data_IF_497157450554
#
_entry.id   IF_497157450554
#
_cell.length_a   1.000
_cell.length_b   1.000
_cell.length_c   1.000
_cell.angle_alpha   90.00
_cell.angle_beta   90.00
_cell.angle_gamma   90.00
#
_symmetry.space_group_name_H-M   'P 1'
#
loop_
_entity.id
_entity.type
_entity.pdbx_description
1 polymer ?
#
# COMPACT_ATOMS: atom_id res chain seq x y z
N UNK A 1 10.64 49.86 -7.16
CA UNK A 1 10.30 48.52 -7.24
C UNK A 1 9.07 48.19 -6.80
N UNK A 2 8.28 47.12 -7.73
CA UNK A 2 7.21 46.47 -7.64
C UNK A 2 7.12 45.21 -8.18
N UNK A 3 6.65 44.80 -6.46
CA UNK A 3 5.61 43.46 -7.19
C UNK A 3 5.02 43.33 -5.61
N UNK A 4 3.50 42.85 -5.62
CA UNK A 4 2.60 43.17 -4.73
C UNK A 4 1.69 43.14 -5.08
N UNK A 5 0.90 43.35 -6.15
CA UNK A 5 0.11 43.63 -6.77
C UNK A 5 -1.03 42.22 -7.15
N UNK A 6 -1.89 42.48 -5.87
CA UNK A 6 -3.10 40.60 -6.38
C UNK A 6 -3.45 41.09 -5.27
N UNK A 7 -3.30 40.44 -4.04
CA UNK A 7 -4.10 40.25 -3.16
C UNK A 7 -5.07 40.91 -2.70
N UNK A 8 -5.31 42.48 -2.80
CA UNK A 8 -5.96 42.98 -2.41
C UNK A 8 -7.54 43.13 -3.02
N UNK A 9 -7.92 42.56 -4.39
CA UNK A 9 -9.04 42.58 -4.89
C UNK A 9 -9.96 41.39 -4.77
N UNK A 10 -10.06 40.44 -3.74
CA UNK A 10 -10.50 39.28 -3.16
C UNK A 10 -11.32 39.79 -2.03
N UNK A 11 -10.81 40.33 -0.99
CA UNK A 11 -10.68 40.64 0.42
C UNK A 11 -12.09 41.19 1.18
N UNK A 12 -12.97 42.01 -0.01
CA UNK A 12 -13.86 42.05 0.27
C UNK A 12 -15.50 42.04 -0.10
N UNK A 13 -15.34 40.78 -0.93
CA UNK A 13 -16.80 40.63 -1.17
C UNK A 13 -17.06 39.17 -1.07
N UNK A 14 -18.02 38.44 -0.84
CA UNK A 14 -18.47 37.18 -0.49
C UNK A 14 -18.28 36.52 -1.83
N UNK A 15 -18.32 36.93 -2.53
CA UNK A 15 -17.69 35.67 -3.77
C UNK A 15 -16.21 35.50 -3.53
N UNK A 16 -15.20 36.31 -3.47
CA UNK A 16 -14.09 35.39 -2.39
C UNK A 16 -13.93 34.31 -1.26
N UNK A 17 -14.39 34.37 0.19
CA UNK A 17 -14.46 33.29 0.96
C UNK A 17 -15.41 31.97 0.23
N UNK A 18 -16.79 32.68 -1.10
CA UNK A 18 -17.18 30.63 -1.40
C UNK A 18 -16.04 30.51 -2.25
N UNK A 19 -15.03 31.26 -2.80
CA UNK A 19 -14.33 30.78 -3.82
C UNK A 19 -12.42 29.85 -3.10
N UNK A 20 -12.40 30.73 -1.88
CA UNK A 20 -11.44 30.20 -1.05
C UNK A 20 -12.21 28.69 -0.49
N UNK A 21 -13.22 28.33 0.18
CA UNK A 21 -13.97 27.54 0.64
C UNK A 21 -14.17 26.63 -0.27
N UNK A 22 -14.15 26.69 -1.94
CA UNK A 22 -14.61 25.64 -2.69
C UNK A 22 -13.20 25.43 -3.08
N UNK A 23 -12.19 25.90 -3.28
CA UNK A 23 -10.65 25.71 -3.16
C UNK A 23 -10.18 24.51 -1.98
N UNK A 24 -10.72 25.00 -0.31
CA UNK A 24 -10.00 24.44 -0.03
C UNK A 24 -10.85 22.58 -0.16
N UNK A 25 -12.25 22.86 -0.26
CA UNK A 25 -12.99 21.25 -0.70
C UNK A 25 -12.55 20.79 -1.83
N UNK A 26 -11.86 21.15 -2.66
CA UNK A 26 -11.50 20.74 -4.30
C UNK A 26 -10.17 20.01 -3.31
N UNK A 27 -9.39 20.68 -2.83
CA UNK A 27 -7.44 20.46 -2.27
C UNK A 27 -8.18 19.40 -1.82
N UNK A 28 -8.90 19.62 -0.29
CA UNK A 28 -9.83 18.42 0.67
C UNK A 28 -9.73 17.20 -0.39
N UNK A 29 -10.87 17.21 -0.97
CA UNK A 29 -11.49 16.19 -1.85
C UNK A 29 -10.21 15.60 -2.59
N UNK A 30 -8.93 16.43 -3.16
CA UNK A 30 -8.10 15.81 -3.68
C UNK A 30 -7.13 14.93 -2.89
N UNK A 31 -7.14 15.78 -2.07
CA UNK A 31 -5.71 14.75 -1.18
C UNK A 31 -6.14 13.65 -0.21
N UNK A 32 -7.44 14.06 0.17
CA UNK A 32 -7.86 12.26 0.43
C UNK A 32 -8.67 11.51 -0.55
N UNK A 33 -8.17 11.27 -1.98
CA UNK A 33 -8.91 10.54 -2.37
C UNK A 33 -7.78 9.17 -2.45
N UNK A 34 -8.08 7.71 -1.70
CA UNK A 34 -7.34 6.76 -1.44
C UNK A 34 -6.49 6.96 -2.92
N UNK A 35 -5.08 6.19 -2.98
CA UNK A 35 -4.50 5.76 -4.04
C UNK A 35 -4.87 4.40 -4.46
N UNK A 36 -5.87 4.70 -5.14
CA UNK A 36 -6.72 2.83 -5.49
C UNK A 36 -5.35 2.20 -6.48
N UNK A 37 -5.16 1.61 -6.18
CA UNK A 37 -4.32 0.20 -7.01
C UNK A 37 -4.98 -0.39 -8.00
N UNK A 38 -3.91 -0.07 -8.64
CA UNK A 38 -4.75 0.29 -10.37
C UNK A 38 -3.84 -0.95 -11.19
N UNK A 39 -4.13 -2.06 -10.41
CA UNK A 39 -3.60 -3.25 -11.04
C UNK A 39 -4.35 -3.70 -12.43
N UNK A 40 -3.84 -4.04 -13.88
CA UNK A 40 -4.68 -5.39 -14.50
C UNK A 40 -2.99 -6.44 -14.84
N UNK A 41 -4.17 -7.26 -15.68
CA UNK A 41 -3.46 -8.13 -16.08
C UNK A 41 -2.69 -7.93 -17.28
N UNK A 42 -1.77 -8.12 -17.96
CA UNK A 42 -1.95 -8.65 -19.27
C UNK A 42 -2.61 -9.45 -20.10
N UNK A 43 -3.49 -9.39 -20.73
CA UNK A 43 -4.88 -9.92 -21.67
C UNK A 43 -4.26 -11.06 -22.29
N UNK A 44 -4.33 -12.16 -21.63
CA UNK A 44 -3.97 -13.19 -21.85
C UNK A 44 -4.95 -14.72 -23.06
N UNK A 45 -4.54 -14.54 -24.20
CA UNK A 45 -5.90 -15.13 -25.27
C UNK A 45 -6.41 -16.36 -24.71
N UNK A 46 -7.13 -16.60 -24.13
CA UNK A 46 -7.93 -17.91 -23.94
C UNK A 46 -9.36 -17.68 -22.68
N UNK A 47 -10.16 -18.89 -22.63
CA UNK A 47 -11.18 -19.04 -21.80
C UNK A 47 -10.46 -18.79 -20.54
N UNK A 48 -9.62 -19.29 -20.11
CA UNK A 48 -9.59 -19.21 -18.37
C UNK A 48 -8.64 -18.18 -17.90
N UNK A 49 -8.28 -16.87 -19.35
CA UNK A 49 -7.84 -16.17 -19.24
C UNK A 49 -8.52 -14.69 -18.67
N UNK A 50 -9.92 -15.32 -19.10
CA UNK A 50 -11.14 -13.88 -18.66
C UNK A 50 -11.56 -14.47 -17.34
N UNK A 51 -11.47 -15.54 -16.74
CA UNK A 51 -12.03 -15.46 -15.40
C UNK A 51 -11.08 -15.10 -14.43
N UNK A 52 -9.24 -15.41 -14.68
CA UNK A 52 -8.34 -14.68 -14.61
C UNK A 52 -8.09 -13.37 -13.75
N UNK A 53 -8.76 -12.75 -15.36
CA UNK A 53 -8.92 -11.61 -15.21
C UNK A 53 -9.96 -11.04 -14.80
N UNK A 54 -11.21 -11.65 -14.58
CA UNK A 54 -12.30 -11.21 -13.65
C UNK A 54 -11.89 -11.28 -11.89
N UNK A 55 -11.59 -12.25 -11.53
CA UNK A 55 -10.96 -12.83 -10.25
C UNK A 55 -9.83 -11.37 -9.35
N UNK A 56 -9.18 -11.45 -10.57
CA UNK A 56 -7.64 -10.48 -10.21
C UNK A 56 -8.42 -8.85 -10.01
N UNK A 57 -9.77 -8.69 -11.34
CA UNK A 57 -10.29 -6.97 -10.99
C UNK A 57 -10.94 -6.92 -9.56
N UNK A 58 -11.75 -8.27 -9.19
CA UNK A 58 -12.41 -8.08 -7.96
C UNK A 58 -11.18 -7.72 -6.74
N UNK A 59 -10.15 -8.96 -6.51
CA UNK A 59 -9.36 -8.74 -5.79
C UNK A 59 -8.75 -7.23 -5.55
N UNK A 60 -8.54 -6.69 -6.60
CA UNK A 60 -8.10 -5.41 -6.80
C UNK A 60 -8.62 -4.50 -6.06
N UNK A 61 -10.53 -4.55 -6.99
CA UNK A 61 -11.59 -3.91 -6.10
C UNK A 61 -11.46 -4.04 -4.51
N UNK A 62 -11.92 -5.13 -4.17
CA UNK A 62 -11.99 -5.11 -2.92
C UNK A 62 -10.54 -4.76 -1.76
N UNK A 63 -9.61 -4.40 -2.17
CA UNK A 63 -8.17 -3.69 -2.01
C UNK A 63 -8.63 -2.56 -1.69
N UNK A 64 -9.13 -2.01 -2.64
CA UNK A 64 -9.04 -0.24 -3.18
C UNK A 64 -10.25 0.32 -2.07
N UNK A 65 -11.48 -0.90 -1.77
CA UNK A 65 -12.71 -0.84 -1.31
C UNK A 65 -12.44 -0.63 0.40
N UNK A 66 -10.64 -1.47 0.93
CA UNK A 66 -10.72 -1.52 2.55
C UNK A 66 -9.68 -0.59 2.59
N UNK A 67 -9.22 -0.04 1.42
CA UNK A 67 -7.76 1.01 1.42
C UNK A 67 -9.25 2.32 1.85
N UNK A 68 -10.04 2.65 1.39
CA UNK A 68 -11.12 3.51 1.44
C UNK A 68 -11.71 3.63 2.98
N UNK A 69 -12.13 2.39 3.45
CA UNK A 69 -12.56 1.89 4.51
C UNK A 69 -11.53 2.38 5.70
N UNK A 70 -10.56 2.36 5.86
CA UNK A 70 -9.19 2.50 6.48
C UNK A 70 -8.90 3.92 7.32
N UNK A 71 -8.69 4.76 6.44
CA UNK A 71 -8.24 5.77 6.15
C UNK A 71 -9.17 6.61 7.42
N UNK A 72 -10.36 6.76 7.79
CA UNK A 72 -11.69 6.89 8.46
C UNK A 72 -11.93 6.57 9.96
N UNK A 73 -11.12 5.38 9.96
CA UNK A 73 -11.16 4.36 11.30
C UNK A 73 -10.19 5.33 12.58
N UNK A 74 -10.89 5.04 13.50
CA UNK A 74 -10.60 6.06 14.83
C UNK A 74 -9.67 5.65 15.65
N UNK A 75 -9.97 3.89 15.51
CA UNK A 75 -9.65 2.99 16.60
C UNK A 75 -7.64 2.98 16.20
N UNK A 76 -6.83 3.34 16.93
CA UNK A 76 -5.26 2.78 16.48
C UNK A 76 -4.99 1.40 16.43
N UNK A 77 -5.60 0.58 16.78
CA UNK A 77 -5.09 -0.66 17.05
C UNK A 77 -5.50 -1.32 15.59
N UNK A 78 -6.94 -0.98 15.34
CA UNK A 78 -7.71 -1.66 14.22
C UNK A 78 -7.09 -0.97 13.21
N UNK A 79 -7.10 0.40 13.08
CA UNK A 79 -6.40 0.76 11.87
C UNK A 79 -5.00 0.34 11.30
N UNK A 80 -3.83 -0.13 12.76
CA UNK A 80 -2.65 -0.66 12.42
C UNK A 80 -3.06 -2.03 11.68
N UNK A 81 -4.28 -2.95 12.46
CA UNK A 81 -4.14 -4.10 11.86
C UNK A 81 -4.75 -4.28 10.43
N UNK A 82 -5.89 -3.39 9.99
CA UNK A 82 -5.92 -3.29 8.41
C UNK A 82 -4.81 -2.63 7.84
N UNK A 83 -4.27 -2.07 8.15
CA UNK A 83 -2.99 -1.47 7.42
C UNK A 83 -1.56 -2.55 7.39
N UNK A 84 -1.75 -3.84 8.26
CA UNK A 84 -1.10 -4.89 7.49
C UNK A 84 -1.72 -5.82 6.66
N UNK A 85 -2.86 -6.06 6.93
CA UNK A 85 -3.81 -6.68 6.10
C UNK A 85 -3.62 -5.96 4.69
N UNK A 86 -3.90 -4.71 4.47
CA UNK A 86 -3.81 -4.44 3.01
C UNK A 86 -2.58 -4.37 2.87
N UNK A 87 -0.92 -4.15 3.74
CA UNK A 87 -0.07 -4.30 3.17
C UNK A 87 0.14 -6.32 2.66
N UNK A 88 -0.12 -7.69 3.11
CA UNK A 88 -0.03 -8.24 2.45
C UNK A 88 -1.08 -8.54 1.41
N UNK A 89 -2.31 -8.22 1.15
CA UNK A 89 -3.30 -8.41 0.22
C UNK A 89 -2.45 -7.51 -0.99
N UNK A 90 -1.68 -6.18 -0.42
CA UNK A 90 -0.82 -5.31 -1.94
C UNK A 90 -0.16 -6.42 -2.53
N UNK A 91 1.00 -6.88 -1.55
CA UNK A 91 2.04 -7.80 -1.94
C UNK A 91 1.74 -9.34 -2.83
N UNK A 92 0.45 -10.00 -2.22
CA UNK A 92 -0.42 -10.68 -2.98
C UNK A 92 -0.41 -10.22 -4.40
N UNK A 93 -1.39 -9.54 -3.93
CA UNK A 93 -1.66 -8.62 -5.75
C UNK A 93 -0.71 -8.45 -6.67
N UNK A 94 0.75 -8.13 -6.17
CA UNK A 94 1.82 -7.84 -6.84
C UNK A 94 2.39 -9.37 -7.48
N UNK A 95 2.06 -10.24 -6.62
CA UNK A 95 2.90 -11.73 -6.77
C UNK A 95 1.76 -12.30 -7.75
N UNK A 96 0.45 -12.24 -7.93
CA UNK A 96 -0.79 -12.74 -8.84
C UNK A 96 -0.31 -12.22 -10.44
N UNK A 97 0.05 -10.59 -10.28
CA UNK A 97 0.06 -10.39 -11.61
C UNK A 97 1.19 -10.70 -12.06
N UNK A 98 2.10 -11.05 -11.68
CA UNK A 98 3.48 -11.14 -11.60
C UNK A 98 3.09 -13.26 -12.76
N UNK A 99 2.60 -13.85 -11.77
CA UNK A 99 2.44 -15.55 -12.35
C UNK A 99 0.89 -15.35 -11.73
N UNK A 100 0.29 -14.96 -13.13
CA UNK A 100 -1.30 -15.40 -13.11
C UNK A 100 -1.61 -16.78 -12.87
N UNK A 101 -1.32 -17.64 -13.43
CA UNK A 101 -1.29 -19.10 -13.16
C UNK A 101 -1.59 -19.55 -11.79
N UNK A 102 -1.11 -18.39 -10.82
CA UNK A 102 -1.14 -18.79 -9.29
C UNK A 102 -2.08 -18.60 -8.87
N UNK A 103 -3.54 -17.55 -9.34
CA UNK A 103 -4.23 -16.51 -8.79
C UNK A 103 -5.79 -18.02 -8.63
N UNK A 104 -5.79 -18.92 -8.93
CA UNK A 104 -6.58 -20.43 -8.32
C UNK A 104 -6.34 -20.49 -7.03
N UNK A 105 -4.84 -20.34 -6.95
CA UNK A 105 -4.15 -20.90 -5.13
C UNK A 105 -4.53 -19.66 -3.71
N UNK A 106 -5.15 -18.63 -4.76
CA UNK A 106 -5.44 -17.34 -3.87
C UNK A 106 -7.27 -16.97 -4.06
N UNK A 107 -8.07 -18.40 -4.40
CA UNK A 107 -9.26 -18.16 -4.40
C UNK A 107 -10.03 -18.02 -3.37
N UNK A 108 -9.32 -18.26 -1.87
CA UNK A 108 -10.15 -18.02 -0.86
C UNK A 108 -9.81 -16.54 -0.55
N UNK A 109 -8.36 -16.20 -0.65
CA UNK A 109 -8.36 -14.51 -0.44
C UNK A 109 -9.07 -14.19 -1.52
N UNK A 110 -9.11 -13.78 -2.53
CA UNK A 110 -9.74 -12.81 -3.67
C UNK A 110 -11.50 -13.02 -2.95
N UNK A 111 -12.25 -14.31 -2.70
CA UNK A 111 -13.76 -14.85 -2.77
C UNK A 111 -14.43 -14.69 -1.30
N UNK A 112 -13.22 -14.51 -0.30
CA UNK A 112 -13.58 -14.34 1.24
C UNK A 112 -12.92 -13.50 2.12
N UNK A 113 -11.65 -14.00 2.24
CA UNK A 113 -11.14 -12.99 3.17
C UNK A 113 -11.09 -11.68 2.80
N UNK A 114 -10.87 -11.03 1.64
CA UNK A 114 -10.97 -9.55 1.44
C UNK A 114 -12.00 -9.31 1.62
N UNK A 115 -13.38 -9.82 1.02
CA UNK A 115 -14.85 -9.51 0.98
C UNK A 115 -15.07 -9.45 2.56
N UNK A 116 -14.41 -10.29 3.31
CA UNK A 116 -14.87 -10.02 4.74
C UNK A 116 -14.36 -9.26 5.22
N UNK A 117 -13.21 -8.93 5.09
CA UNK A 117 -12.76 -7.79 5.94
C UNK A 117 -13.06 -6.40 6.40
N UNK A 118 -13.46 -6.05 4.46
CA UNK A 118 -14.13 -4.81 4.14
C UNK A 118 -15.38 -5.20 5.08
N UNK A 119 -16.40 -5.53 4.64
CA UNK A 119 -17.24 -6.14 5.59
C UNK A 119 -17.59 -5.71 7.15
N UNK A 120 -16.31 -6.27 7.55
CA UNK A 120 -16.33 -6.36 9.21
C UNK A 120 -15.09 -5.09 9.71
N UNK A 121 -14.74 -4.09 8.59
CA UNK A 121 -14.59 -3.10 8.74
C UNK A 121 -15.60 -1.62 8.70
N UNK A 122 -16.21 -2.12 7.90
CA UNK A 122 -17.47 -1.31 7.65
C UNK A 122 -18.59 -1.39 8.64
N UNK A 123 -18.66 -2.36 9.24
CA UNK A 123 -19.93 -2.30 10.39
C UNK A 123 -18.93 -2.13 11.49
N UNK A 124 -17.85 -2.26 12.02
CA UNK A 124 -17.25 -1.67 12.74
C UNK A 124 -17.81 0.12 13.30
N UNK A 125 -17.13 0.36 11.99
CA UNK A 125 -17.24 2.12 11.59
C UNK A 125 -19.04 2.33 11.77
N UNK A 126 -19.75 1.48 11.82
CA UNK A 126 -21.27 1.43 11.33
C UNK A 126 -21.10 1.87 13.42
N UNK A 127 -20.93 1.02 14.03
CA UNK A 127 -20.76 0.78 15.42
C UNK A 127 -20.67 1.53 16.37
N UNK A 128 -19.39 2.48 15.80
CA UNK A 128 -18.57 3.41 16.36
C UNK A 128 -19.34 4.65 16.10
N UNK A 129 -20.06 4.75 14.80
CA UNK A 129 -20.77 6.26 14.28
C UNK A 129 -21.95 6.19 15.07
N UNK A 130 -22.50 5.19 15.74
CA UNK A 130 -23.96 5.04 16.91
C UNK A 130 -23.91 5.71 17.96
N UNK A 131 -22.45 5.83 18.26
CA UNK A 131 -22.43 6.33 19.68
C UNK A 131 -22.99 5.44 21.30
N UNK A 132 -23.21 4.59 20.88
CA UNK A 132 -24.09 3.42 21.77
C UNK A 132 -23.19 2.44 22.71
N UNK A 133 -23.08 3.13 24.04
CA UNK A 133 -22.22 2.29 25.05
C UNK A 133 -22.96 0.78 25.69
N UNK A 134 -24.13 0.56 25.06
CA UNK A 134 -24.23 -0.94 25.32
C UNK A 134 -23.66 -1.78 25.54
N UNK A 135 -23.58 -2.58 26.52
CA UNK A 135 -22.74 -3.99 26.86
C UNK A 135 -23.38 -4.85 25.51
N UNK A 136 -23.81 -4.91 24.68
CA UNK A 136 -24.03 -5.59 22.99
C UNK A 136 -23.19 -4.86 22.73
N UNK A 137 -23.39 -3.99 22.17
CA UNK A 137 -22.64 -3.02 21.22
C UNK A 137 -20.88 -2.91 21.37
N UNK A 138 -20.36 -2.50 22.54
CA UNK A 138 -19.40 -2.69 23.16
C UNK A 138 -18.58 -4.31 22.81
N UNK A 139 -19.34 -5.43 22.90
CA UNK A 139 -19.00 -6.69 22.89
C UNK A 139 -18.76 -6.77 21.63
N UNK A 140 -19.74 -6.74 20.73
CA UNK A 140 -19.74 -6.70 18.41
C UNK A 140 -18.52 -5.85 18.28
N UNK A 141 -18.15 -4.73 19.31
CA UNK A 141 -16.80 -4.32 18.40
C UNK A 141 -15.77 -5.03 19.06
N UNK A 142 -15.80 -5.30 19.96
CA UNK A 142 -14.62 -6.26 20.55
C UNK A 142 -14.61 -7.35 20.01
N UNK A 143 -15.90 -7.98 18.87
CA UNK A 143 -15.22 -9.52 18.91
C UNK A 143 -15.12 -8.90 17.28
N UNK A 144 -15.54 -7.95 16.82
CA UNK A 144 -15.04 -8.03 15.34
C UNK A 144 -13.22 -7.88 14.88
N UNK A 145 -12.83 -6.48 16.31
CA UNK A 145 -11.66 -6.53 16.03
C UNK A 145 -11.04 -7.34 16.55
N UNK A 146 -11.37 -8.63 17.64
CA UNK A 146 -10.45 -9.76 17.16
C UNK A 146 -10.52 -10.66 16.47
N UNK A 147 -11.49 -10.64 15.17
CA UNK A 147 -11.32 -11.44 14.03
C UNK A 147 -11.13 -10.42 13.21
N UNK A 148 -11.06 -9.18 12.90
CA UNK A 148 -10.00 -8.66 11.91
C UNK A 148 -8.31 -9.12 12.38
N UNK A 149 -8.06 -9.05 13.74
CA UNK A 149 -6.69 -9.20 14.07
C UNK A 149 -6.41 -10.75 13.93
N UNK A 150 -7.35 -11.60 14.12
CA UNK A 150 -7.28 -13.70 13.24
C UNK A 150 -7.03 -13.39 11.72
N UNK A 151 -8.09 -12.53 10.97
CA UNK A 151 -7.61 -12.62 9.52
C UNK A 151 -6.90 -11.94 9.44
N UNK A 152 -5.83 -11.18 9.94
CA UNK A 152 -4.47 -10.98 9.49
C UNK A 152 -3.99 -12.23 9.40
N UNK A 153 -3.67 -13.15 10.26
CA UNK A 153 -2.78 -14.48 10.16
C UNK A 153 -3.59 -15.28 9.29
N UNK A 154 -4.65 -15.32 9.02
CA UNK A 154 -5.30 -16.01 7.68
C UNK A 154 -4.26 -15.32 6.41
N UNK A 155 -4.21 -14.01 5.80
CA UNK A 155 -3.78 -13.24 5.07
C UNK A 155 -2.65 -14.16 4.60
N UNK A 156 -1.64 -13.61 5.71
CA UNK A 156 -0.69 -14.47 6.16
C UNK A 156 -0.33 -15.76 5.36
N UNK A 157 -1.10 -16.54 5.99
CA UNK A 157 -1.08 -18.32 5.75
C UNK A 157 -2.00 -18.67 4.02
N UNK A 158 -2.69 -17.78 3.87
CA UNK A 158 -3.54 -18.07 2.48
C UNK A 158 -1.72 -17.48 1.28
N UNK A 159 -1.22 -16.47 1.52
CA UNK A 159 0.26 -15.80 0.69
C UNK A 159 0.84 -16.82 0.64
N UNK A 160 1.08 -17.23 2.31
CA UNK A 160 2.28 -18.65 1.80
C UNK A 160 1.66 -19.82 1.22
N UNK A 161 0.39 -20.23 1.79
CA UNK A 161 0.18 -21.34 0.68
C UNK A 161 0.23 -21.16 -1.10
N UNK A 162 0.09 -19.60 -1.64
CA UNK A 162 0.30 -19.74 -2.95
C UNK A 162 2.18 -19.46 -3.09
N UNK A 163 2.50 -19.06 -2.81
CA UNK A 163 4.43 -19.36 -2.38
C UNK A 163 4.31 -20.43 -2.11
N UNK A 164 3.78 -21.30 -1.78
CA UNK A 164 4.44 -22.77 -1.56
C UNK A 164 5.54 -23.69 -2.33
N UNK A 165 5.15 -23.33 -3.78
CA UNK A 165 5.69 -23.70 -4.55
C UNK A 165 6.94 -23.57 -4.98
N UNK A 166 7.08 -21.91 -4.86
CA UNK A 166 8.12 -21.61 -5.10
C UNK A 166 9.38 -21.51 -4.03
N UNK A 167 8.93 -21.51 -2.82
CA UNK A 167 9.61 -21.84 -1.75
C UNK A 167 10.18 -23.39 -1.40
N UNK A 168 9.64 -24.48 -1.99
CA UNK A 168 10.15 -25.60 -2.02
C UNK A 168 11.29 -25.64 -3.20
N UNK A 169 11.31 -25.26 -4.16
CA UNK A 169 12.20 -24.81 -5.26
C UNK A 169 13.77 -24.13 -4.76
N UNK A 170 13.04 -22.81 -4.12
CA UNK A 170 14.17 -22.33 -3.14
C UNK A 170 15.18 -23.01 -2.19
N UNK A 171 14.74 -23.93 -1.55
CA UNK A 171 15.03 -24.49 -0.55
C UNK A 171 15.79 -26.05 -1.21
N UNK A 172 15.56 -26.55 -2.07
CA UNK A 172 15.99 -27.41 -2.65
C UNK A 172 16.90 -26.90 -3.45
N UNK A 173 17.14 -25.99 -3.60
CA UNK A 173 18.25 -25.01 -4.24
C UNK A 173 19.71 -24.71 -3.40
N UNK A 174 19.19 -24.35 -2.39
CA UNK A 174 19.80 -23.91 -1.02
C UNK A 174 20.73 -25.04 -0.93
N UNK A 175 20.08 -25.93 -0.15
CA UNK A 175 20.31 -27.43 0.23
C UNK A 175 21.47 -27.74 -1.06
N UNK A 176 21.22 -27.68 -2.35
CA UNK A 176 22.24 -28.59 -3.47
C UNK A 176 23.39 -27.35 -3.21
N UNK A 177 23.51 -25.89 -3.31
CA UNK A 177 24.23 -25.17 -3.20
C UNK A 177 25.16 -25.00 -1.70
N UNK A 178 24.25 -25.05 -0.61
CA UNK A 178 24.96 -25.75 0.41
C UNK A 178 26.03 -26.93 0.88
N UNK A 179 25.43 -27.97 0.15
CA UNK A 179 26.18 -29.51 -0.50
C UNK A 179 27.81 -28.96 -1.32
N UNK A 180 27.34 -27.93 -2.34
CA UNK A 180 28.24 -27.72 -3.44
C UNK A 180 29.06 -27.41 -2.34
N UNK A 181 29.21 -26.34 -1.42
CA UNK A 181 29.85 -25.45 -0.83
C UNK A 181 30.64 -26.19 0.13
N UNK A 182 30.28 -26.99 0.64
CA UNK A 182 30.56 -28.17 0.99
C UNK A 182 31.94 -29.35 1.10
N UNK A 183 31.44 -29.38 -0.46
CA UNK A 183 32.22 -30.50 -0.77
C UNK A 183 33.37 -29.45 -1.21
N UNK A 184 33.72 -28.26 -1.76
CA UNK A 184 34.56 -27.01 -1.82
C UNK A 184 35.33 -27.06 -0.42
N UNK A 185 35.05 -27.48 0.40
CA UNK A 185 35.80 -26.81 1.82
C UNK A 185 35.13 -25.55 2.10
N UNK A 186 34.89 -24.74 1.20
CA UNK A 186 34.59 -23.45 1.52
C UNK A 186 33.08 -23.00 2.61
N UNK A 187 32.33 -24.12 2.93
CA UNK A 187 31.16 -23.84 3.70
C UNK A 187 31.70 -24.47 4.54
N UNK A 188 31.33 -24.40 6.36
CA UNK A 188 31.74 -25.47 7.40
C UNK A 188 30.84 -25.34 7.95
N UNK A 189 29.44 -26.64 7.95
CA UNK A 189 28.30 -26.32 8.67
C UNK A 189 28.79 -26.65 10.34
N UNK A 190 28.73 -25.03 10.95
CA UNK A 190 28.77 -25.66 12.17
C UNK A 190 27.23 -26.14 12.92
N UNK A 191 27.82 -27.81 13.39
CA UNK A 191 26.66 -28.31 13.90
C UNK A 191 24.98 -28.90 14.03
N UNK A 192 25.54 -30.17 12.95
CA UNK A 192 24.39 -30.71 13.09
C UNK A 192 23.47 -31.32 14.34
N UNK A 193 22.17 -30.24 14.17
CA UNK A 193 21.42 -30.88 15.40
C UNK A 193 20.12 -31.96 14.08
N UNK A 194 20.59 -32.90 13.91
CA UNK A 194 19.70 -33.78 13.52
C UNK A 194 18.74 -34.36 14.63
N UNK A 195 17.43 -33.69 14.40
CA UNK A 195 16.38 -34.45 15.41
C UNK A 195 15.31 -32.80 15.92
N UNK A 196 14.37 -32.84 15.54
CA UNK A 196 13.34 -31.82 16.02
C UNK A 196 13.54 -30.50 15.89
N UNK A 197 13.90 -30.27 14.66
CA UNK A 197 13.57 -28.66 14.18
C UNK A 197 12.95 -28.68 12.55
N UNK A 198 12.20 -28.99 12.44
CA UNK A 198 11.32 -28.93 10.57
C UNK A 198 10.48 -27.91 11.28
N UNK A 199 11.48 -26.23 11.34
CA UNK A 199 10.91 -25.00 11.14
C UNK A 199 11.85 -24.04 10.09
N UNK A 200 10.72 -24.50 9.52
CA UNK A 200 10.72 -23.76 7.89
C UNK A 200 11.84 -22.69 7.58
N UNK A 201 12.60 -22.05 6.40
CA UNK A 201 13.04 -20.63 6.72
C UNK A 201 12.20 -19.68 7.02
N UNK A 202 10.86 -20.17 6.45
CA UNK A 202 9.27 -20.05 6.49
C UNK A 202 9.39 -19.27 7.71
N UNK A 203 9.14 -20.57 8.69
CA UNK A 203 8.64 -20.21 9.97
C UNK A 203 9.01 -19.04 11.08
N UNK A 204 10.73 -19.02 10.15
CA UNK A 204 11.50 -17.73 10.96
C UNK A 204 11.61 -16.38 9.64
N UNK A 205 10.87 -16.69 8.92
CA UNK A 205 10.58 -15.40 8.14
C UNK A 205 9.02 -14.70 8.64
N UNK A 206 8.42 -15.80 9.25
CA UNK A 206 6.78 -15.47 9.22
C UNK A 206 7.55 -15.02 11.12
N UNK A 207 8.22 -15.11 12.06
CA UNK A 207 8.46 -14.93 12.94
C UNK A 207 9.30 -13.41 13.40
N UNK A 208 10.06 -13.08 11.93
CA UNK A 208 10.86 -12.05 11.71
C UNK A 208 9.94 -10.86 11.00
N UNK A 209 8.80 -11.40 10.11
CA UNK A 209 8.14 -10.30 9.74
C UNK A 209 7.00 -9.95 10.27
N UNK A 210 6.14 -10.18 11.31
CA UNK A 210 5.66 -9.93 12.64
C UNK A 210 6.57 -8.94 13.52
N UNK A 211 7.69 -8.80 13.46
CA UNK A 211 9.03 -8.22 14.06
C UNK A 211 9.34 -6.74 13.37
N UNK A 212 9.10 -7.16 12.03
CA UNK A 212 9.61 -6.40 10.89
C UNK A 212 8.97 -5.54 9.83
N UNK A 213 7.77 -5.46 10.45
CA UNK A 213 7.06 -4.38 9.43
C UNK A 213 6.97 -2.78 9.14
N UNK A 214 8.62 -2.48 10.51
CA UNK A 214 9.18 -1.04 10.00
C UNK A 214 10.86 -1.42 9.94
N UNK A 215 11.33 -2.46 9.47
CA UNK A 215 12.83 -2.70 9.43
C UNK A 215 13.80 -3.14 8.03
N UNK A 216 13.55 -2.37 6.89
CA UNK A 216 14.91 -2.60 6.16
C UNK A 216 14.60 -3.29 4.91
N UNK A 217 13.08 -3.26 4.51
CA UNK A 217 12.58 -3.55 3.47
C UNK A 217 11.19 -3.65 3.60
N UNK A 218 10.49 -2.59 2.95
CA UNK A 218 9.20 -2.29 2.78
C UNK A 218 8.20 -3.76 2.86
N UNK A 219 8.42 -4.98 3.08
CA UNK A 219 7.59 -5.78 2.56
C UNK A 219 7.01 -6.53 1.73
N UNK A 220 7.49 -5.54 0.45
CA UNK A 220 6.57 -5.69 -0.80
C UNK A 220 7.65 -6.50 -1.46
N UNK A 221 6.63 -7.68 -2.41
CA UNK A 221 6.63 -8.33 -3.27
C UNK A 221 7.39 -7.99 -4.86
N UNK A 222 8.22 -7.65 -4.75
CA UNK A 222 9.06 -6.79 -6.05
C UNK A 222 9.72 -7.57 -6.82
N UNK A 223 9.50 -6.61 -8.27
CA UNK A 223 10.12 -7.70 -9.20
C UNK A 223 11.50 -6.48 -9.62
N UNK A 224 11.49 -5.34 -9.13
CA UNK A 224 12.15 -4.56 -9.05
C UNK A 224 13.59 -4.82 -8.87
N UNK A 225 14.36 -5.01 -10.04
CA UNK A 225 15.94 -5.39 -9.78
C UNK A 225 16.53 -4.04 -8.65
N UNK A 226 17.41 -3.97 -8.17
CA UNK A 226 18.00 -3.71 -6.48
C UNK A 226 18.46 -2.61 -6.82
N UNK A 227 18.81 -2.77 -8.27
CA UNK A 227 19.18 -1.10 -8.85
C UNK A 227 18.31 0.09 -9.40
N UNK A 228 16.84 -0.55 -10.05
CA UNK A 228 16.04 -0.21 -10.07
C UNK A 228 15.08 0.63 -8.95
N UNK A 229 15.59 -0.15 -8.16
CA UNK A 229 14.73 0.05 -6.49
C UNK A 229 15.33 1.31 -6.05
N UNK A 230 17.35 1.54 -6.09
CA UNK A 230 17.42 2.68 -6.05
C UNK A 230 17.34 3.96 -6.18
N UNK A 231 17.05 4.02 -8.01
CA UNK A 231 16.33 4.79 -8.62
C UNK A 231 14.80 5.36 -8.58
N UNK A 232 14.98 4.62 -8.33
CA UNK A 232 12.72 4.87 -7.62
C UNK A 232 13.01 5.30 -5.78
N UNK A 233 13.73 4.96 -5.45
CA UNK A 233 13.58 5.76 -3.98
C UNK A 233 14.29 7.42 -3.86
N UNK A 234 15.32 7.29 -4.47
CA UNK A 234 15.91 8.33 -5.22
C UNK A 234 15.06 9.57 -5.64
N UNK A 235 14.12 8.88 -6.67
CA UNK A 235 13.09 10.10 -7.15
C UNK A 235 11.78 9.61 -6.35
N UNK A 236 11.18 9.28 -5.15
CA UNK A 236 10.77 9.07 -4.13
C UNK A 236 10.88 10.46 -3.13
N UNK A 237 12.17 10.06 -2.94
CA UNK A 237 12.96 11.28 -2.03
C UNK A 237 12.99 12.55 -2.24
N UNK A 238 13.61 12.95 -3.68
CA UNK A 238 13.17 14.34 -4.52
C UNK A 238 12.15 14.50 -4.42
N UNK A 239 11.01 13.58 -4.90
CA UNK A 239 9.59 14.45 -4.74
C UNK A 239 9.00 14.78 -3.79
N UNK A 240 9.34 13.94 -2.74
CA UNK A 240 9.14 14.30 -1.08
C UNK A 240 9.83 15.38 -0.46
N UNK A 241 11.15 16.01 -0.61
CA UNK A 241 11.55 16.89 -0.85
C UNK A 241 11.19 18.09 -1.33
N UNK A 242 11.07 17.90 -2.59
CA UNK A 242 9.91 18.91 -3.33
C UNK A 242 9.05 19.50 -2.74
N UNK A 243 7.86 18.39 -2.74
CA UNK A 243 6.58 18.34 -1.69
C UNK A 243 6.78 19.41 -0.53
N UNK A 244 7.92 18.86 0.16
CA UNK A 244 8.39 19.63 1.79
C UNK A 244 8.47 21.43 1.72
N UNK A 245 9.54 21.25 0.41
CA UNK A 245 9.96 22.68 0.45
C UNK A 245 9.30 23.66 -0.58
N UNK A 246 9.17 23.09 -1.76
CA UNK A 246 8.70 24.00 -3.14
C UNK A 246 6.97 23.45 -2.84
N UNK A 247 6.33 22.66 -2.27
CA UNK A 247 4.93 22.72 -2.68
C UNK A 247 3.54 23.79 -2.45
N UNK A 248 4.22 24.90 -2.06
CA UNK A 248 3.04 26.16 -2.17
C UNK A 248 3.43 26.26 -3.78
N UNK A 249 4.13 25.65 -4.77
CA UNK A 249 3.85 25.75 -6.20
C UNK A 249 3.91 24.33 -6.82
N UNK A 250 3.50 23.76 -6.26
CA UNK A 250 3.29 22.36 -6.95
C UNK A 250 4.36 21.61 -7.82
N UNK A 251 5.55 21.89 -7.04
CA UNK A 251 6.70 21.74 -8.10
C UNK A 251 6.75 19.92 -8.43
N UNK A 252 6.38 19.17 -6.88
CA UNK A 252 6.70 17.61 -7.25
C UNK A 252 5.98 17.47 -8.27
N UNK A 253 4.33 17.87 -8.18
CA UNK A 253 3.41 17.72 -9.65
C UNK A 253 3.81 17.46 -10.92
N UNK A 254 4.55 18.66 -10.97
CA UNK A 254 5.13 19.09 -12.47
C UNK A 254 6.47 17.95 -12.99
N UNK A 255 7.36 17.67 -11.44
CA UNK A 255 8.22 16.46 -11.23
C UNK A 255 7.93 15.21 -12.10
N UNK A 256 6.40 14.76 -11.17
CA UNK A 256 6.24 13.82 -11.47
C UNK A 256 4.94 13.52 -12.87
N UNK A 257 5.32 14.49 -13.76
CA UNK A 257 4.44 14.61 -15.31
C UNK A 257 2.95 15.05 -14.83
N UNK A 258 2.48 14.94 -13.75
CA UNK A 258 1.09 14.96 -13.66
C UNK A 258 0.52 16.60 -13.26
N UNK A 259 0.62 17.20 -14.53
CA UNK A 259 0.52 18.66 -15.15
C UNK A 259 -0.58 18.93 -14.75
N UNK A 260 -1.80 17.66 -14.64
CA UNK A 260 -3.33 18.38 -14.61
C UNK A 260 -3.59 19.17 -12.94
N UNK A 261 -2.26 18.30 -12.00
CA UNK A 261 -2.47 18.84 -10.29
C UNK A 261 -1.71 19.89 -9.95
N UNK A 262 -0.62 20.24 -10.97
CA UNK A 262 0.09 20.95 -10.76
C UNK A 262 -0.25 22.46 -11.06
N UNK A 263 -0.73 22.58 -12.38
CA UNK A 263 -1.51 24.21 -12.67
C UNK A 263 -2.72 24.37 -11.12
N UNK A 264 -3.25 22.94 -10.90
CA UNK A 264 -4.22 23.60 -9.70
C UNK A 264 -3.45 23.94 -8.50
N UNK A 265 -2.21 23.80 -8.12
CA UNK A 265 -1.48 24.06 -7.17
C UNK A 265 -0.67 25.36 -7.61
N UNK A 266 -0.50 25.64 -8.67
CA UNK A 266 0.07 27.49 -9.23
C UNK A 266 -1.47 28.01 -9.09
N UNK A 267 -2.41 27.63 -9.49
CA UNK A 267 -3.65 28.62 -9.21
C UNK A 267 -4.15 29.21 -8.13
N UNK A 268 -3.53 28.32 -6.88
CA UNK A 268 -4.02 28.46 -5.78
C UNK A 268 -2.27 28.79 -4.69
N UNK A 269 -1.89 28.98 -4.98
CA UNK A 269 -0.37 28.92 -4.72
C UNK A 269 -0.43 30.29 -3.29
N UNK A 270 -0.95 31.87 -4.02
CA UNK A 270 -1.41 32.67 -3.30
C UNK A 270 -2.04 33.00 -2.18
N UNK A 271 -2.55 31.31 -1.67
CA UNK A 271 -3.31 31.31 -0.87
C UNK A 271 -2.64 30.20 0.54
N UNK A 272 -1.77 29.85 0.41
CA UNK A 272 -0.58 29.74 1.19
C UNK A 272 -0.78 27.92 1.49
N UNK A 273 -2.31 27.71 1.15
CA UNK A 273 -3.05 26.18 1.24
C UNK A 273 -2.31 25.33 0.66
N UNK A 274 -1.58 25.32 -0.89
CA UNK A 274 -0.60 24.25 -1.56
C UNK A 274 0.38 23.85 -0.62
N UNK A 275 1.55 24.99 0.53
CA UNK A 275 2.10 24.84 1.27
C UNK A 275 1.64 23.52 2.37
N UNK A 276 1.14 23.89 2.83
CA UNK A 276 0.62 22.93 4.17
C UNK A 276 -0.05 21.27 3.34
N UNK A 277 -0.87 21.58 2.26
CA UNK A 277 -0.77 20.07 1.62
C UNK A 277 0.75 19.79 1.20
N UNK A 278 1.39 20.35 0.69
CA UNK A 278 2.47 19.59 0.43
C UNK A 278 3.32 19.26 1.14
N UNK A 279 3.22 19.80 2.32
CA UNK A 279 4.12 19.16 3.55
C UNK A 279 3.33 17.65 4.09
N UNK A 280 1.76 17.83 3.50
CA UNK A 280 1.28 16.11 4.46
C UNK A 280 1.88 15.49 3.24
N UNK A 281 1.77 15.97 1.87
CA UNK A 281 2.25 15.00 0.86
C UNK A 281 3.52 14.61 0.83
N UNK A 282 4.67 15.28 1.33
CA UNK A 282 6.00 15.49 1.75
C UNK A 282 6.19 14.15 2.76
N UNK A 283 5.87 14.41 3.88
CA UNK A 283 5.44 13.21 5.02
C UNK A 283 5.15 11.99 4.34
N UNK A 284 3.64 12.60 4.08
CA UNK A 284 2.78 10.71 2.83
C UNK A 284 4.09 9.82 1.97
N UNK A 285 5.03 10.45 1.56
CA UNK A 285 5.93 10.21 0.69
C UNK A 285 6.73 9.28 0.91
N UNK A 286 7.52 10.20 1.81
CA UNK A 286 8.44 9.32 3.12
C UNK A 286 7.82 8.12 3.73
N UNK A 287 6.04 8.26 3.93
CA UNK A 287 6.24 7.19 4.90
C UNK A 287 5.86 5.88 3.62
N UNK A 288 5.66 6.43 2.21
CA UNK A 288 4.88 5.60 1.42
C UNK A 288 6.08 4.31 0.99
N UNK A 289 5.75 3.53 0.54
CA UNK A 289 6.67 2.26 0.44
C UNK A 289 7.02 2.38 -1.01
N UNK A 290 8.24 1.43 -1.55
CA UNK A 290 9.01 1.73 -2.72
C UNK A 290 8.10 1.17 -3.89
N UNK A 291 7.52 0.57 -3.52
CA UNK A 291 6.74 -0.26 -4.36
C UNK A 291 5.57 0.36 -4.88
N UNK A 292 4.86 1.25 -3.39
CA UNK A 292 3.49 1.75 -3.78
C UNK A 292 3.84 2.93 -4.65
N UNK A 293 4.85 3.51 -4.47
CA UNK A 293 5.70 4.59 -5.39
C UNK A 293 5.72 3.85 -6.60
N UNK A 294 6.41 2.84 -6.87
CA UNK A 294 6.53 3.01 -8.53
C UNK A 294 5.52 2.39 -9.23
N UNK A 295 4.00 1.85 -8.69
CA UNK A 295 3.18 1.43 -9.14
C UNK A 295 2.03 2.48 -9.06
N UNK A 296 2.25 3.32 -8.46
CA UNK A 296 1.80 4.92 -8.08
C UNK A 296 1.80 5.85 -9.05
N UNK A 297 3.17 6.02 -8.68
CA UNK A 297 3.59 7.73 -9.48
C UNK A 297 4.81 7.15 -10.88
N UNK A 298 5.91 6.53 -10.42
CA UNK A 298 6.61 6.04 -11.13
C UNK A 298 6.53 5.73 -12.57
N UNK A 299 6.04 4.22 -12.48
CA UNK A 299 5.18 3.57 -13.89
C UNK A 299 4.23 4.67 -15.02
N UNK A 300 3.80 5.48 -14.30
CA UNK A 300 3.10 6.63 -14.88
C UNK A 300 3.97 7.74 -15.72
N UNK A 301 5.10 7.87 -15.13
CA UNK A 301 5.86 8.96 -15.80
C UNK A 301 6.85 8.49 -16.36
N UNK A 302 7.25 7.50 -17.04
CA UNK A 302 8.21 6.95 -17.49
C UNK A 302 7.31 6.07 -19.09
N UNK A 303 5.57 5.40 -18.95
CA UNK A 303 4.73 5.49 -19.76
C UNK A 303 4.19 6.36 -20.81
N UNK A 304 4.47 7.79 -20.52
CA UNK A 304 3.97 8.50 -20.98
C UNK A 304 4.78 9.26 -22.15
#
# INVERSE_FOLDING_TARGET
MAIGGGAWFFYNRPVGTVGIILSLYILYRLERQPRLLSLKLTRRKGKSGGQYDASFEKAVADFNRMEGERWDLTDPDLKETAANMQHIARNLLYYLQQYPERIPLADPFIHYYQDRAVFLVHKYKQLVATGLKTQKVVATKQKVRTLLTQMDEAYENQFTEVLQGELQVIDGEVVAMTRNLANRGVYRENGSGSGKRRQSAFSRWKQRASNRFDAYTDGTFSSITPELRHKINEERLITAALAFFLGSFGLQHFYMKRNRRGYVYVLFCWTFIPGFLGIVEGMRLVNMTTDEFYYASYLRKYRA
#
